data_IF_097213716550
#
_entry.id   IF_097213716550
#
_cell.length_a   1.000
_cell.length_b   1.000
_cell.length_c   1.000
_cell.angle_alpha   90.00
_cell.angle_beta   90.00
_cell.angle_gamma   90.00
#
_symmetry.space_group_name_H-M   'P 1'
#
loop_
_entity.id
_entity.type
_entity.pdbx_description
1 polymer ?
#
# COMPACT_ATOMS: atom_id res chain seq x y z
N UNK A 1 -5.18 -16.77 12.02
CA UNK A 1 -6.19 -15.48 12.75
C UNK A 1 -7.45 -16.13 12.55
N UNK A 2 -8.34 -15.89 13.20
CA UNK A 2 -9.96 -16.19 13.53
C UNK A 2 -10.97 -15.49 12.62
N UNK A 3 -10.55 -14.22 12.20
CA UNK A 3 -11.33 -13.37 11.60
C UNK A 3 -10.38 -12.26 9.85
N UNK A 4 -10.75 -11.98 9.23
CA UNK A 4 -10.51 -10.84 8.22
C UNK A 4 -10.40 -10.10 8.77
N UNK A 5 -9.12 -9.00 8.41
CA UNK A 5 -8.28 -7.85 8.98
C UNK A 5 -9.34 -6.94 8.66
N UNK A 6 -9.98 -5.98 9.29
CA UNK A 6 -10.69 -4.72 9.00
C UNK A 6 -10.01 -3.56 7.89
N UNK A 7 -8.17 -3.70 8.07
CA UNK A 7 -7.53 -3.13 6.61
C UNK A 7 -6.12 -3.62 6.92
N UNK A 8 -5.31 -3.32 5.54
CA UNK A 8 -4.44 -3.77 5.53
C UNK A 8 -3.17 -2.73 5.10
N UNK A 9 -1.96 -2.77 5.60
CA UNK A 9 -0.72 -1.69 5.87
C UNK A 9 0.06 -2.47 4.79
N UNK A 10 0.56 -1.93 3.81
CA UNK A 10 1.37 -2.46 3.00
C UNK A 10 2.52 -1.60 2.08
N UNK A 11 3.97 -2.10 2.30
CA UNK A 11 4.86 -1.42 1.95
C UNK A 11 5.59 -1.89 0.53
N UNK A 12 5.62 -1.04 -0.24
CA UNK A 12 5.87 -0.65 -1.63
C UNK A 12 4.64 -1.67 -2.74
N UNK A 13 3.49 -1.48 -2.52
CA UNK A 13 2.49 -2.40 -3.43
C UNK A 13 2.88 -2.37 -4.82
N UNK A 14 3.88 -2.06 -5.55
CA UNK A 14 4.18 -2.73 -6.78
C UNK A 14 4.97 -4.01 -6.55
N UNK A 15 5.90 -3.85 -5.92
CA UNK A 15 6.22 -5.66 -5.57
C UNK A 15 4.99 -6.50 -4.64
N UNK A 16 4.07 -6.09 -4.31
CA UNK A 16 3.26 -6.58 -3.83
C UNK A 16 1.53 -6.79 -4.30
N UNK A 17 1.86 -6.54 -6.25
CA UNK A 17 0.59 -6.76 -6.28
C UNK A 17 -0.58 -8.10 -6.55
N UNK A 18 -0.19 -9.34 -5.71
CA UNK A 18 -0.94 -9.82 -5.10
C UNK A 18 -1.40 -9.60 -4.19
N UNK A 19 -0.98 -9.00 -3.14
CA UNK A 19 -1.90 -8.86 -1.60
C UNK A 19 -2.93 -7.34 -2.43
N UNK A 20 -2.41 -6.87 -2.94
CA UNK A 20 -3.39 -5.25 -3.85
C UNK A 20 -4.52 -6.21 -4.30
N UNK A 21 -4.21 -7.57 -5.25
CA UNK A 21 -5.41 -8.07 -5.80
C UNK A 21 -6.43 -8.20 -4.95
N UNK A 22 -5.88 -9.23 -3.91
CA UNK A 22 -6.47 -10.15 -3.06
C UNK A 22 -7.28 -9.37 -1.98
N UNK A 23 -6.61 -8.17 -1.58
CA UNK A 23 -7.50 -6.99 -0.80
C UNK A 23 -8.54 -6.09 -1.43
N UNK A 24 -8.46 -5.94 -2.81
CA UNK A 24 -9.80 -5.75 -3.95
C UNK A 24 -10.40 -6.92 -3.79
N UNK A 25 -9.96 -7.84 -3.64
CA UNK A 25 -11.35 -9.02 -4.04
C UNK A 25 -11.61 -9.35 -3.11
N UNK A 26 -11.36 -9.06 -1.61
CA UNK A 26 -12.06 -9.23 -0.27
C UNK A 26 -12.87 -8.17 0.17
N UNK A 27 -12.76 -6.92 -0.69
CA UNK A 27 -13.13 -5.54 0.03
C UNK A 27 -12.59 -5.00 1.09
N UNK A 28 -11.19 -5.06 1.75
CA UNK A 28 -10.62 -4.71 2.75
C UNK A 28 -9.51 -3.61 2.09
N UNK A 29 -10.21 -2.69 2.93
CA UNK A 29 -9.19 -1.33 2.65
C UNK A 29 -7.22 -1.76 2.55
N UNK A 30 -6.74 -0.77 1.67
CA UNK A 30 -4.79 -0.85 2.01
C UNK A 30 -4.55 0.64 1.94
N UNK A 31 -4.05 0.26 3.03
CA UNK A 31 -2.68 1.85 3.60
C UNK A 31 -1.64 1.54 3.42
N UNK A 32 -1.27 2.29 2.35
CA UNK A 32 0.38 2.09 1.82
C UNK A 32 1.30 2.96 1.71
N UNK A 33 2.06 2.70 1.91
CA UNK A 33 3.47 3.88 1.79
C UNK A 33 4.17 3.76 -0.27
N UNK A 34 3.87 4.79 -0.12
CA UNK A 34 4.15 5.20 -1.66
C UNK A 34 5.04 6.54 -1.66
N UNK A 35 6.29 5.59 -2.89
CA UNK A 35 7.41 6.49 -3.21
C UNK A 35 7.03 7.02 -4.12
N UNK A 36 7.93 7.64 -5.31
CA UNK A 36 7.61 8.75 -5.96
C UNK A 36 7.74 7.62 -7.19
N UNK A 37 8.22 6.40 -7.26
CA UNK A 37 7.55 5.63 -8.17
C UNK A 37 6.78 4.73 -8.47
N UNK A 38 5.75 5.29 -7.46
CA UNK A 38 4.86 4.00 -7.17
C UNK A 38 3.24 4.61 -7.28
N UNK A 39 2.52 3.72 -8.25
CA UNK A 39 1.15 4.52 -8.82
C UNK A 39 0.03 4.40 -7.26
N UNK A 40 -0.20 5.63 -7.32
CA UNK A 40 -1.14 5.21 -5.91
C UNK A 40 -2.64 5.27 -6.14
N UNK A 41 -3.11 4.96 -7.23
CA UNK A 41 -4.51 4.45 -7.54
C UNK A 41 -4.82 3.01 -7.14
N UNK A 42 -3.61 2.12 -7.11
CA UNK A 42 -3.56 0.81 -6.05
C UNK A 42 -4.01 0.95 -4.77
N UNK A 43 -4.20 2.24 -4.14
CA UNK A 43 -4.32 2.34 -2.68
C UNK A 43 -5.25 3.09 -2.32
N UNK A 44 -6.59 2.79 -1.87
CA UNK A 44 -7.28 3.83 -0.47
C UNK A 44 -6.56 4.69 0.52
N UNK A 45 -5.36 4.18 0.83
CA UNK A 45 -5.21 5.37 1.29
C UNK A 45 -3.56 5.56 1.19
N UNK A 46 -3.11 6.87 0.66
CA UNK A 46 -1.84 6.62 0.09
C UNK A 46 -0.92 7.27 1.53
N UNK A 47 0.02 6.88 2.00
CA UNK A 47 0.91 7.61 2.71
C UNK A 47 2.28 7.91 1.94
N UNK A 48 2.23 8.94 1.34
CA UNK A 48 3.52 9.89 0.43
C UNK A 48 4.46 9.94 1.65
N UNK A 49 5.66 9.04 1.42
CA UNK A 49 7.24 9.45 2.05
C UNK A 49 8.04 9.64 1.07
N UNK A 50 8.17 11.27 1.23
CA UNK A 50 9.39 11.95 0.15
C UNK A 50 10.40 11.39 1.09
N UNK A 51 11.07 10.83 0.28
CA UNK A 51 12.47 10.26 0.31
C UNK A 51 12.98 11.61 0.37
N UNK A 52 13.43 11.59 1.84
CA UNK A 52 13.97 13.11 2.32
C UNK A 52 15.37 13.40 1.81
N UNK A 53 15.80 13.39 0.39
CA UNK A 53 16.60 13.34 -0.41
C UNK A 53 18.16 14.21 0.88
N UNK A 54 18.56 13.70 1.70
CA UNK A 54 19.93 13.01 1.72
C UNK A 54 20.55 13.94 0.86
N UNK A 55 20.62 14.72 0.35
CA UNK A 55 21.60 15.46 -0.69
C UNK A 55 22.02 16.21 0.28
N UNK A 56 23.56 15.50 0.58
CA UNK A 56 24.39 16.82 1.61
C UNK A 56 25.14 18.04 0.01
#
# INVERSE_FOLDING_TARGET
MKRLPDAIFIVDPKKERICVQEAHTLGIPLIGICDTNCDPEELDYVIRVTMMLFVP
#
